data_IF_617760989320
#
_entry.id   IF_617760989320
#
_cell.length_a   1.000
_cell.length_b   1.000
_cell.length_c   1.000
_cell.angle_alpha   90.00
_cell.angle_beta   90.00
_cell.angle_gamma   90.00
#
_symmetry.space_group_name_H-M   'P 1'
#
loop_
_entity.id
_entity.type
_entity.pdbx_description
1 polymer ?
#
# COMPACT_ATOMS: atom_id res chain seq x y z
N UNK A 1 3.42 -8.45 -4.61
CA UNK A 1 3.96 -7.08 -5.04
C UNK A 1 4.82 -6.46 -3.87
N UNK A 2 5.60 -6.32 -4.71
CA UNK A 2 6.78 -5.19 -3.27
C UNK A 2 6.99 -4.10 -4.43
N UNK A 3 6.72 -2.45 -4.05
CA UNK A 3 7.12 -1.47 -4.32
C UNK A 3 8.54 -0.62 -3.51
N UNK A 4 8.88 -0.14 -3.56
CA UNK A 4 10.24 0.06 -3.00
C UNK A 4 10.71 1.68 -3.77
N UNK A 5 11.16 2.98 -2.58
CA UNK A 5 11.02 3.99 -3.58
C UNK A 5 13.12 4.22 -3.44
N UNK A 6 13.55 4.36 -4.65
CA UNK A 6 15.04 4.89 -4.52
C UNK A 6 15.33 5.78 -5.08
N UNK A 7 15.95 6.64 -4.33
CA UNK A 7 16.74 8.37 -4.51
C UNK A 7 17.48 7.96 -5.15
N UNK A 8 18.19 8.54 -6.34
CA UNK A 8 18.89 8.47 -7.00
C UNK A 8 20.15 9.62 -6.44
N UNK A 9 20.73 9.30 -5.84
CA UNK A 9 22.29 10.45 -5.68
C UNK A 9 21.77 11.57 -4.61
N UNK A 10 21.88 11.12 -3.37
CA UNK A 10 22.68 11.97 -2.37
C UNK A 10 23.00 10.63 -0.77
N UNK A 11 24.05 11.02 -0.71
CA UNK A 11 23.89 10.24 0.90
C UNK A 11 22.87 10.46 1.72
N UNK A 12 22.25 9.99 2.42
CA UNK A 12 21.57 10.32 3.41
C UNK A 12 22.13 10.01 4.56
N UNK A 13 23.43 11.62 4.78
CA UNK A 13 23.85 11.88 5.93
C UNK A 13 22.92 12.50 7.13
N UNK A 14 21.17 11.82 7.14
CA UNK A 14 20.28 12.66 7.92
C UNK A 14 21.05 12.44 9.79
N UNK A 15 21.34 13.41 10.04
CA UNK A 15 21.50 14.05 11.28
C UNK A 15 20.94 13.18 12.56
N UNK A 16 21.43 12.18 13.35
CA UNK A 16 21.36 11.29 14.14
C UNK A 16 20.56 12.19 15.16
N UNK A 17 19.37 12.75 15.18
CA UNK A 17 18.66 13.07 16.65
C UNK A 17 18.52 11.96 17.02
N UNK A 18 19.23 11.29 18.08
CA UNK A 18 18.74 10.73 19.20
C UNK A 18 17.97 11.32 20.58
N UNK A 19 16.27 11.24 19.91
CA UNK A 19 15.90 11.35 21.11
C UNK A 19 16.10 10.24 21.58
N UNK A 20 16.13 10.04 22.91
CA UNK A 20 15.87 9.06 23.79
C UNK A 20 14.66 8.29 23.95
N UNK A 21 14.39 7.35 23.60
CA UNK A 21 13.24 6.52 23.48
C UNK A 21 13.66 5.99 25.05
N UNK A 22 12.40 6.73 25.52
CA UNK A 22 12.44 6.15 27.16
C UNK A 22 12.39 4.48 27.03
N UNK A 23 13.17 4.04 28.25
CA UNK A 23 12.99 2.49 28.70
C UNK A 23 11.51 2.12 28.28
N UNK A 24 11.57 1.07 27.66
CA UNK A 24 10.36 0.84 27.49
C UNK A 24 10.77 -0.67 28.21
N UNK A 25 9.57 -1.21 29.21
CA UNK A 25 10.17 -2.88 29.80
C UNK A 25 9.74 -3.67 28.90
N UNK A 26 9.98 -3.14 27.13
CA UNK A 26 9.59 -4.38 26.58
C UNK A 26 11.00 -4.99 26.19
N UNK A 27 10.72 -6.50 25.92
CA UNK A 27 11.68 -7.63 25.71
C UNK A 27 11.31 -7.92 24.64
N UNK A 28 12.54 -7.82 23.39
CA UNK A 28 12.11 -8.41 22.04
C UNK A 28 12.38 -9.90 22.01
N UNK A 29 12.53 -10.87 22.82
CA UNK A 29 12.89 -12.02 22.81
C UNK A 29 11.43 -13.05 23.34
N UNK A 30 10.85 -11.72 24.05
CA UNK A 30 9.73 -12.59 24.60
C UNK A 30 8.53 -12.73 23.51
N UNK A 31 7.43 -13.55 23.87
CA UNK A 31 6.57 -14.41 22.84
C UNK A 31 5.63 -12.73 22.39
N UNK A 32 5.79 -12.63 20.80
CA UNK A 32 4.94 -11.51 20.67
C UNK A 32 3.42 -11.08 21.41
N UNK A 33 3.02 -9.99 21.82
CA UNK A 33 2.05 -9.82 22.40
C UNK A 33 0.91 -9.31 21.52
N UNK A 34 -0.21 -9.73 21.54
CA UNK A 34 -1.25 -9.16 20.61
C UNK A 34 -1.78 -7.84 21.19
N UNK A 35 -0.96 -7.00 20.57
CA UNK A 35 -1.87 -5.40 20.99
C UNK A 35 -2.79 -4.25 19.92
N UNK A 36 -2.83 -5.46 19.19
CA UNK A 36 -3.52 -4.73 17.76
C UNK A 36 -2.30 -3.81 17.23
N UNK A 37 -0.83 -4.21 17.44
CA UNK A 37 0.27 -3.66 16.30
C UNK A 37 1.07 -4.94 15.96
N UNK A 38 1.50 -4.39 14.65
CA UNK A 38 2.61 -5.00 13.90
C UNK A 38 3.84 -5.57 14.90
N UNK A 39 3.90 -6.72 14.92
CA UNK A 39 5.14 -7.26 15.42
C UNK A 39 4.86 -7.19 17.13
N UNK A 40 3.62 -7.12 17.50
CA UNK A 40 3.35 -6.37 19.21
C UNK A 40 4.15 -5.39 19.65
N UNK A 41 4.75 -4.82 18.91
CA UNK A 41 5.60 -3.25 19.17
C UNK A 41 4.73 -2.53 19.95
N UNK A 42 5.68 -2.30 20.95
CA UNK A 42 4.63 -1.11 21.89
C UNK A 42 5.05 0.42 21.72
N UNK A 43 5.19 0.88 20.34
CA UNK A 43 5.38 1.93 19.86
C UNK A 43 4.21 3.01 19.37
N UNK A 44 3.43 3.82 20.15
CA UNK A 44 2.97 4.52 18.94
C UNK A 44 3.34 5.11 17.53
N UNK A 45 2.27 5.30 16.62
CA UNK A 45 2.45 5.96 15.25
C UNK A 45 3.60 7.48 15.67
N UNK A 46 3.41 7.93 16.50
CA UNK A 46 4.08 9.40 17.15
C UNK A 46 5.18 9.14 17.37
N UNK A 47 5.36 8.55 18.32
CA UNK A 47 7.12 7.62 18.43
C UNK A 47 8.07 6.84 18.08
N UNK A 48 6.75 6.58 17.03
CA UNK A 48 7.79 5.00 15.18
C UNK A 48 8.51 6.38 14.85
N UNK A 49 9.45 5.55 13.98
CA UNK A 49 10.58 6.27 13.16
C UNK A 49 9.71 5.96 11.46
N UNK A 50 8.85 4.43 11.62
CA UNK A 50 8.14 3.93 10.44
C UNK A 50 6.50 3.85 11.02
N UNK A 51 5.92 4.42 10.34
CA UNK A 51 4.17 3.70 10.41
C UNK A 51 4.24 3.40 9.15
N UNK A 52 3.02 2.30 9.61
CA UNK A 52 2.40 1.20 8.85
C UNK A 52 0.67 1.73 8.19
N UNK A 53 0.57 2.00 7.72
CA UNK A 53 -0.84 1.77 6.85
C UNK A 53 -1.81 0.96 6.56
N UNK A 54 -2.34 0.37 6.91
CA UNK A 54 -3.32 -0.75 6.37
C UNK A 54 -4.05 -0.35 5.73
N UNK A 55 -4.48 -0.72 4.56
CA UNK A 55 -5.31 -0.88 3.41
C UNK A 55 -6.36 -1.71 2.89
N UNK A 56 -6.72 -2.21 3.31
CA UNK A 56 -7.83 -3.69 3.45
C UNK A 56 -8.75 -3.31 1.94
N UNK A 57 -8.13 -3.70 1.25
CA UNK A 57 -8.93 -3.22 -0.08
C UNK A 57 -8.64 -3.80 -1.43
N UNK A 58 -9.72 -4.45 -2.16
CA UNK A 58 -9.45 -5.98 -3.34
C UNK A 58 -10.74 -5.72 -4.72
N UNK A 59 -11.07 -4.28 -4.39
CA UNK A 59 -12.27 -4.14 -5.07
C UNK A 59 -11.88 -4.37 -6.48
N UNK A 60 -11.27 -4.19 -7.23
CA UNK A 60 -10.97 -4.72 -8.46
C UNK A 60 -10.65 -5.72 -8.90
N UNK A 61 -9.92 -6.77 -8.08
CA UNK A 61 -9.35 -8.23 -8.42
C UNK A 61 -10.22 -8.87 -9.38
N UNK A 62 -10.01 -9.25 -10.35
CA UNK A 62 -10.54 -10.13 -11.46
C UNK A 62 -10.88 -11.47 -11.20
N UNK A 63 -9.67 -12.07 -10.33
CA UNK A 63 -9.84 -13.66 -10.41
C UNK A 63 -10.53 -14.19 -8.99
N UNK A 64 -9.72 -13.59 -8.43
CA UNK A 64 -10.19 -14.22 -6.77
C UNK A 64 -10.46 -12.94 -5.34
N UNK A 65 -11.53 -12.77 -5.05
CA UNK A 65 -11.18 -11.68 -3.42
C UNK A 65 -10.50 -12.14 -2.56
N UNK A 66 -10.22 -11.62 -1.62
CA UNK A 66 -9.70 -11.99 -0.08
C UNK A 66 -8.19 -11.30 -0.11
N UNK A 67 -7.79 -10.30 -1.04
CA UNK A 67 -6.87 -9.81 -0.25
C UNK A 67 -7.00 -8.87 0.80
N UNK A 68 -8.06 -8.15 0.75
CA UNK A 68 -8.54 -7.41 1.51
C UNK A 68 -8.20 -7.50 3.23
N UNK A 69 -7.94 -8.86 3.43
CA UNK A 69 -7.76 -9.64 4.73
C UNK A 69 -6.55 -9.42 5.04
N UNK A 70 -5.34 -8.97 3.62
CA UNK A 70 -4.04 -9.31 3.77
C UNK A 70 -3.34 -8.30 4.89
N UNK A 71 -3.89 -7.27 5.58
CA UNK A 71 -3.45 -7.04 6.40
C UNK A 71 -3.44 -7.55 7.62
N UNK A 72 -4.63 -7.82 8.06
CA UNK A 72 -4.82 -8.46 9.35
C UNK A 72 -3.96 -9.82 9.37
N UNK A 73 -4.28 -10.58 8.17
CA UNK A 73 -3.17 -12.08 8.29
C UNK A 73 -1.58 -11.33 8.63
N UNK A 74 -1.30 -10.34 7.96
CA UNK A 74 0.69 -10.24 8.33
C UNK A 74 0.54 -9.57 9.36
N UNK A 75 -0.51 -8.99 9.93
CA UNK A 75 -0.72 -8.46 11.45
C UNK A 75 -0.43 -9.78 12.65
N UNK A 76 -1.34 -10.44 12.16
CA UNK A 76 -1.34 -11.79 13.43
C UNK A 76 -0.29 -12.15 12.80
N UNK A 77 0.64 -12.94 11.69
CA UNK A 77 1.90 -13.36 11.31
C UNK A 77 3.20 -12.78 12.00
N UNK A 78 2.30 -11.11 12.07
CA UNK A 78 3.88 -10.69 12.59
C UNK A 78 4.22 -10.58 13.99
N UNK A 79 3.42 -11.39 14.76
CA UNK A 79 3.91 -11.49 16.26
C UNK A 79 4.69 -12.76 16.03
N UNK A 80 4.95 -13.79 15.22
CA UNK A 80 6.32 -14.77 15.41
C UNK A 80 7.24 -14.59 14.69
N UNK A 81 7.05 -13.30 14.18
CA UNK A 81 8.44 -12.89 14.04
C UNK A 81 9.70 -12.91 14.82
N UNK A 82 10.79 -13.47 15.03
CA UNK A 82 11.90 -12.95 15.46
C UNK A 82 12.43 -11.26 15.57
N UNK A 83 12.94 -10.33 16.34
CA UNK A 83 12.83 -8.98 16.20
C UNK A 83 14.46 -8.58 16.07
N UNK A 84 15.18 -9.90 15.77
CA UNK A 84 16.65 -9.64 15.95
C UNK A 84 17.08 -10.16 14.30
N UNK A 85 17.79 -9.34 14.06
CA UNK A 85 18.89 -9.29 12.58
C UNK A 85 19.75 -8.82 13.00
N UNK A 86 20.68 -9.34 12.06
CA UNK A 86 21.74 -9.61 12.03
C UNK A 86 22.84 -8.50 12.04
N UNK A 87 22.53 -7.92 11.44
CA UNK A 87 23.31 -6.36 10.73
C UNK A 87 22.60 -5.39 11.66
N UNK A 88 21.21 -5.56 12.36
CA UNK A 88 20.84 -4.48 13.60
C UNK A 88 20.18 -4.62 14.43
N UNK A 89 20.72 -5.51 15.23
CA UNK A 89 20.47 -6.34 15.91
C UNK A 89 19.05 -5.37 17.20
N UNK A 90 19.37 -3.96 16.95
CA UNK A 90 18.23 -2.78 18.31
C UNK A 90 17.70 -2.12 16.73
N UNK A 91 17.25 -2.82 15.66
CA UNK A 91 16.66 -1.96 14.46
C UNK A 91 15.39 -1.94 14.96
N UNK A 92 14.43 -2.73 15.79
CA UNK A 92 13.25 -2.84 16.64
C UNK A 92 12.93 -1.05 17.07
N UNK A 93 14.03 -1.02 18.10
CA UNK A 93 14.10 0.35 18.44
C UNK A 93 13.93 1.49 18.09
N UNK A 94 13.99 1.50 16.61
CA UNK A 94 13.67 2.72 15.65
C UNK A 94 11.75 2.71 15.78
N UNK A 95 11.08 1.74 16.07
CA UNK A 95 9.92 1.89 16.08
C UNK A 95 9.34 1.58 14.70
N UNK A 96 8.09 0.73 14.88
CA UNK A 96 7.01 0.98 14.15
C UNK A 96 5.70 0.65 14.48
N UNK A 97 5.19 1.88 14.01
CA UNK A 97 3.71 2.60 14.72
C UNK A 97 2.42 1.96 13.56
N UNK A 98 1.57 1.28 14.19
CA UNK A 98 0.24 0.91 13.58
C UNK A 98 -0.63 1.81 13.11
N UNK A 99 -0.88 1.80 12.30
CA UNK A 99 -2.47 3.04 12.04
C UNK A 99 -3.94 1.60 12.06
N UNK A 100 -4.33 2.22 13.12
CA UNK A 100 -5.44 1.53 12.80
C UNK A 100 -6.23 1.63 11.25
N UNK A 101 -7.05 0.28 11.37
CA UNK A 101 -8.00 0.14 9.87
C UNK A 101 -9.45 1.07 10.27
N UNK A 102 -9.58 1.90 9.46
CA UNK A 102 -10.83 2.43 9.54
C UNK A 102 -12.14 1.49 9.50
N UNK A 103 -13.08 1.22 10.09
CA UNK A 103 -14.29 0.48 9.74
C UNK A 103 -14.78 1.03 8.32
N UNK A 104 -14.84 2.16 8.32
CA UNK A 104 -16.06 2.57 6.99
C UNK A 104 -14.96 2.10 5.85
N UNK A 105 -13.75 2.18 6.01
CA UNK A 105 -13.30 1.97 4.32
C UNK A 105 -13.51 0.37 4.12
N UNK A 106 -13.32 -0.87 5.29
CA UNK A 106 -13.85 -2.00 4.76
C UNK A 106 -14.76 -1.93 4.33
N UNK A 107 -15.81 -1.49 4.97
CA UNK A 107 -17.44 -1.72 4.65
C UNK A 107 -17.77 -0.85 2.64
N UNK A 108 -16.99 0.02 2.74
CA UNK A 108 -16.84 1.14 1.56
C UNK A 108 -16.43 -0.46 0.61
N UNK A 109 -15.09 -0.72 1.05
CA UNK A 109 -14.57 -1.71 0.04
C UNK A 109 -15.61 -2.77 -0.16
N UNK A 110 -15.93 -3.56 0.36
CA UNK A 110 -17.24 -4.90 0.54
C UNK A 110 -18.25 -4.07 -0.25
N UNK A 111 -19.16 -3.17 -0.60
CA UNK A 111 -19.91 -2.28 -1.17
C UNK A 111 -19.81 -2.49 -2.92
N UNK A 112 -18.30 -1.45 -3.32
CA UNK A 112 -17.65 -1.34 -4.03
C UNK A 112 -17.38 -2.73 -4.86
N UNK A 113 -16.82 -3.61 -4.16
CA UNK A 113 -16.64 -4.98 -4.58
C UNK A 113 -17.82 -5.48 -5.71
N UNK A 114 -18.94 -5.43 -4.98
CA UNK A 114 -20.09 -6.46 -4.96
C UNK A 114 -20.92 -5.37 -6.40
N UNK A 115 -20.44 -4.57 -6.79
CA UNK A 115 -20.51 -3.62 -8.20
C UNK A 115 -19.37 -4.35 -9.06
N UNK A 116 -18.45 -4.10 -8.82
CA UNK A 116 -17.23 -4.93 -9.53
C UNK A 116 -17.15 -6.06 -10.08
N UNK A 117 -18.05 -7.22 -8.98
CA UNK A 117 -18.04 -8.07 -9.42
C UNK A 117 -19.42 -8.84 -10.44
N UNK A 118 -20.26 -7.73 -10.30
CA UNK A 118 -21.27 -7.86 -11.47
C UNK A 118 -20.65 -6.89 -13.04
N UNK A 119 -19.96 -6.58 -12.94
CA UNK A 119 -19.08 -5.86 -14.19
C UNK A 119 -18.26 -7.07 -14.70
N UNK A 120 -17.78 -7.52 -13.65
CA UNK A 120 -16.31 -8.64 -14.13
C UNK A 120 -17.46 -9.89 -14.77
N UNK A 121 -18.28 -10.44 -13.75
CA UNK A 121 -19.07 -11.59 -14.29
C UNK A 121 -19.61 -11.13 -15.73
N UNK A 122 -20.23 -10.12 -16.22
CA UNK A 122 -21.15 -9.74 -17.30
C UNK A 122 -19.82 -9.70 -18.10
N UNK A 123 -18.92 -9.01 -18.24
CA UNK A 123 -17.48 -9.20 -19.23
C UNK A 123 -17.45 -10.98 -19.70
N UNK A 124 -17.03 -11.73 -18.30
CA UNK A 124 -16.93 -13.22 -18.52
C UNK A 124 -17.98 -14.23 -19.45
N UNK A 125 -19.31 -13.31 -19.17
CA UNK A 125 -20.53 -13.94 -20.23
C UNK A 125 -20.24 -13.51 -21.45
N UNK A 126 -19.74 -12.77 -21.86
CA UNK A 126 -19.58 -12.33 -23.38
C UNK A 126 -20.04 -10.76 -23.39
N UNK A 127 -20.76 -10.20 -22.22
CA UNK A 127 -21.77 -8.81 -21.96
C UNK A 127 -20.98 -8.05 -23.19
N UNK A 128 -21.79 -6.62 -23.13
CA UNK A 128 -21.55 -5.65 -24.29
C UNK A 128 -21.35 -4.73 -23.25
N UNK A 129 -20.98 -3.00 -23.36
CA UNK A 129 -21.16 -2.27 -22.68
C UNK A 129 -22.46 -1.47 -22.74
N UNK A 130 -23.03 -1.72 -21.85
CA UNK A 130 -24.59 -0.93 -21.83
C UNK A 130 -24.34 0.20 -20.72
N UNK A 131 -25.53 0.62 -20.77
CA UNK A 131 -25.74 1.81 -19.58
C UNK A 131 -25.64 1.57 -18.01
N UNK A 132 -26.44 0.69 -17.45
CA UNK A 132 -26.20 -0.57 -16.57
C UNK A 132 -24.71 -0.66 -16.08
N UNK A 133 -23.79 -1.10 -17.02
CA UNK A 133 -22.24 -1.56 -16.19
C UNK A 133 -21.37 -0.12 -16.12
N UNK A 134 -21.73 0.50 -17.63
CA UNK A 134 -21.01 2.08 -17.50
C UNK A 134 -20.91 2.63 -16.07
N UNK A 135 -22.00 2.80 -15.25
CA UNK A 135 -22.84 3.19 -14.15
C UNK A 135 -21.84 2.57 -13.15
N UNK A 136 -22.29 1.18 -13.24
CA UNK A 136 -21.24 0.35 -12.32
C UNK A 136 -19.98 0.59 -11.87
N UNK A 137 -19.21 1.12 -13.29
CA UNK A 137 -17.25 1.04 -13.55
C UNK A 137 -17.49 2.19 -12.75
N UNK A 138 -18.08 3.70 -13.31
CA UNK A 138 -18.11 5.05 -12.73
C UNK A 138 -18.39 4.78 -11.37
N UNK A 139 -19.24 4.19 -10.42
CA UNK A 139 -19.40 4.18 -9.34
C UNK A 139 -17.94 3.52 -8.67
N UNK A 140 -17.17 2.37 -9.22
CA UNK A 140 -16.10 1.72 -8.71
C UNK A 140 -14.73 2.38 -8.90
N UNK A 141 -14.80 3.57 -9.74
CA UNK A 141 -13.72 4.07 -10.17
C UNK A 141 -13.74 5.65 -9.00
N UNK A 142 -14.90 6.13 -9.08
CA UNK A 142 -15.16 7.14 -7.99
C UNK A 142 -14.36 7.15 -6.59
N UNK A 143 -15.17 5.36 -6.36
CA UNK A 143 -14.67 5.50 -5.15
C UNK A 143 -13.07 4.89 -4.70
N UNK A 144 -12.50 4.32 -5.76
CA UNK A 144 -11.07 3.83 -5.77
C UNK A 144 -10.52 5.33 -6.28
N UNK A 145 -10.95 6.00 -6.54
CA UNK A 145 -10.42 7.31 -6.36
C UNK A 145 -10.29 8.51 -5.59
N UNK A 146 -11.41 7.61 -4.91
CA UNK A 146 -11.65 8.61 -3.12
C UNK A 146 -10.30 7.65 -2.11
N UNK A 147 -10.45 6.66 -2.04
CA UNK A 147 -9.33 5.38 -1.51
C UNK A 147 -7.79 6.60 -2.14
N UNK A 148 -7.54 6.60 -3.17
CA UNK A 148 -6.29 7.14 -3.34
C UNK A 148 -6.21 8.58 -2.96
N UNK A 149 -7.04 9.20 -2.23
CA UNK A 149 -6.78 10.55 -2.03
C UNK A 149 -6.90 10.65 -0.78
N UNK A 150 -7.17 9.22 -0.23
CA UNK A 150 -7.32 9.31 1.49
C UNK A 150 -6.37 8.52 2.20
N UNK A 151 -5.50 7.69 0.83
CA UNK A 151 -4.35 7.20 1.06
C UNK A 151 -3.34 8.27 1.00
N UNK A 152 -3.54 9.46 -0.11
CA UNK A 152 -2.39 10.57 -0.06
C UNK A 152 -2.74 11.19 1.13
N UNK A 153 -3.84 12.01 1.25
CA UNK A 153 -3.98 12.58 2.55
C UNK A 153 -3.14 12.20 4.00
N UNK A 154 -3.44 10.69 4.60
CA UNK A 154 -2.95 10.44 5.30
C UNK A 154 -1.03 10.03 5.14
N UNK A 155 -0.77 9.49 3.78
CA UNK A 155 0.57 9.45 3.75
C UNK A 155 1.19 11.05 3.92
N UNK A 156 0.78 11.79 3.72
CA UNK A 156 0.79 13.33 3.64
C UNK A 156 1.59 13.51 5.13
N UNK A 157 0.09 13.38 5.91
CA UNK A 157 0.53 13.66 7.12
C UNK A 157 1.93 13.07 7.86
N UNK A 158 1.93 12.05 7.46
CA UNK A 158 3.14 11.37 8.95
C UNK A 158 4.25 11.25 7.87
N UNK A 159 4.74 11.95 6.39
CA UNK A 159 5.60 12.31 5.87
C UNK A 159 5.86 13.78 6.16
N UNK A 160 5.20 14.43 6.67
CA UNK A 160 5.24 15.75 6.54
C UNK A 160 5.40 15.87 8.45
N UNK A 161 5.34 14.89 9.28
CA UNK A 161 5.67 14.81 10.46
C UNK A 161 7.72 14.25 11.13
N UNK A 162 7.82 14.04 9.89
CA UNK A 162 9.17 13.48 9.47
C UNK A 162 9.08 12.16 9.58
N UNK A 163 8.00 11.33 9.35
CA UNK A 163 8.17 9.73 9.35
C UNK A 163 8.41 8.65 7.84
N UNK A 164 8.63 7.67 8.08
CA UNK A 164 8.34 6.87 6.69
C UNK A 164 6.93 6.37 7.05
N UNK A 165 6.83 6.28 6.04
CA UNK A 165 5.59 5.70 5.60
C UNK A 165 5.46 4.21 4.87
N UNK A 166 5.52 3.26 5.25
CA UNK A 166 4.61 1.71 4.50
C UNK A 166 3.63 1.52 4.07
N UNK A 167 2.89 1.12 3.73
CA UNK A 167 1.51 0.86 3.19
C UNK A 167 1.64 -1.10 3.70
N UNK A 168 0.64 -1.46 3.78
CA UNK A 168 -0.25 -2.93 4.06
C UNK A 168 -0.92 -3.00 3.29
N UNK A 169 -1.03 -3.19 2.07
CA UNK A 169 -2.26 -3.56 1.07
C UNK A 169 -3.14 -5.00 1.23
N UNK A 170 -3.88 -5.30 0.69
CA UNK A 170 -4.88 -5.27 -0.14
C UNK A 170 -4.36 -5.86 -1.51
N UNK A 171 -5.17 -5.23 -2.44
CA UNK A 171 -4.69 -5.40 -3.79
C UNK A 171 -3.36 -4.48 -4.25
N UNK A 172 -2.82 -4.70 -5.57
CA UNK A 172 -1.98 -3.89 -6.13
C UNK A 172 -2.45 -2.09 -6.62
N UNK A 173 -3.57 -2.17 -6.09
CA UNK A 173 -4.30 -0.61 -6.62
C UNK A 173 -3.78 0.41 -5.48
N UNK A 174 -3.89 0.34 -4.34
CA UNK A 174 -3.50 0.51 -3.17
C UNK A 174 -2.10 1.90 -2.96
N UNK A 175 -0.88 1.40 -3.67
CA UNK A 175 -0.18 2.33 -3.40
C UNK A 175 -0.33 3.49 -3.85
N UNK A 176 -1.72 4.26 -4.78
CA UNK A 176 -1.15 5.17 -6.06
C UNK A 176 -1.03 6.26 -4.49
N UNK A 177 -1.73 6.62 -3.71
CA UNK A 177 -1.81 7.46 -3.09
C UNK A 177 -0.49 8.00 -2.47
N UNK A 178 -0.41 6.99 -1.75
CA UNK A 178 1.63 6.87 -0.99
C UNK A 178 2.26 7.51 -1.63
N UNK A 179 2.64 6.42 -2.83
CA UNK A 179 3.85 7.12 -4.12
C UNK A 179 3.48 8.32 -4.62
N UNK A 180 2.61 8.83 -4.56
CA UNK A 180 2.30 10.07 -5.11
C UNK A 180 2.62 11.33 -4.43
N UNK A 181 2.23 10.89 -2.75
CA UNK A 181 2.76 11.58 -1.90
C UNK A 181 4.26 11.70 -1.27
N UNK A 182 5.31 10.63 -1.79
CA UNK A 182 6.35 10.29 -1.67
C UNK A 182 7.09 11.19 -3.10
N UNK A 183 6.61 11.21 -3.73
CA UNK A 183 7.19 11.41 -5.20
C UNK A 183 7.55 13.54 -5.69
N UNK A 184 6.02 13.90 -4.89
CA UNK A 184 5.79 15.17 -4.41
C UNK A 184 7.08 15.90 -3.61
N UNK A 185 7.04 15.22 -2.54
CA UNK A 185 8.18 15.36 -1.61
C UNK A 185 9.75 15.22 -2.16
N UNK A 186 10.30 14.34 -2.71
CA UNK A 186 11.32 13.49 -3.46
C UNK A 186 11.49 13.43 -5.20
N UNK A 187 11.41 14.89 -5.77
CA UNK A 187 11.54 14.93 -7.54
C UNK A 187 12.47 14.32 -7.53
N UNK A 188 12.69 13.17 -8.68
CA UNK A 188 13.33 12.51 -9.41
C UNK A 188 13.75 11.14 -8.10
N UNK A 189 12.45 10.66 -7.49
CA UNK A 189 12.17 9.37 -7.21
C UNK A 189 12.37 8.56 -8.24
N UNK A 190 13.00 7.41 -8.01
CA UNK A 190 12.38 5.83 -8.75
C UNK A 190 11.52 5.07 -8.33
N UNK A 191 10.75 4.58 -8.81
CA UNK A 191 9.68 3.24 -8.12
C UNK A 191 10.63 1.73 -8.58
N UNK A 192 10.88 1.07 -7.71
CA UNK A 192 11.34 -0.10 -7.59
C UNK A 192 9.98 -1.41 -7.60
N UNK A 193 9.64 -1.85 -8.72
CA UNK A 193 8.17 -2.72 -8.65
C UNK A 193 8.79 -4.21 -8.81
N UNK A 194 8.77 -5.12 -7.59
CA UNK A 194 8.83 -6.63 -7.37
C UNK A 194 7.07 -7.16 -7.85
N UNK A 195 7.31 -7.27 -9.13
CA UNK A 195 6.08 -8.17 -9.59
C UNK A 195 6.14 -9.62 -10.54
N UNK A 196 5.33 -10.07 -10.79
CA UNK A 196 5.21 -11.09 -12.02
C UNK A 196 4.19 -10.20 -13.18
N UNK A 197 3.44 -8.75 -12.91
CA UNK A 197 2.62 -8.67 -13.95
C UNK A 197 3.20 -7.20 -14.17
N UNK A 198 3.50 -6.43 -15.50
CA UNK A 198 3.76 -5.09 -15.32
C UNK A 198 2.75 -4.07 -14.97
N UNK A 199 1.95 -4.44 -14.74
CA UNK A 199 0.76 -3.22 -14.17
C UNK A 199 0.38 -2.13 -14.87
N UNK A 200 0.87 -1.78 -16.48
CA UNK A 200 0.37 -0.96 -17.23
C UNK A 200 -0.54 -1.07 -17.99
N UNK A 201 -1.63 -1.34 -17.93
CA UNK A 201 -2.41 -1.22 -18.66
C UNK A 201 -3.63 -0.20 -18.09
N UNK A 202 -4.16 0.98 -19.26
CA UNK A 202 -4.69 2.18 -18.97
C UNK A 202 -5.82 1.68 -18.34
N UNK A 203 -6.82 0.63 -18.49
CA UNK A 203 -7.45 0.55 -17.59
C UNK A 203 -7.85 -1.09 -17.71
N UNK A 204 -8.04 -1.78 -16.27
CA UNK A 204 -8.75 -3.05 -16.87
C UNK A 204 -10.16 -3.15 -16.71
N UNK A 205 -10.94 -4.08 -17.44
CA UNK A 205 -12.56 -4.00 -16.95
C UNK A 205 -12.98 -3.12 -17.05
N UNK A 206 -12.85 -1.98 -17.49
CA UNK A 206 -13.16 -0.52 -17.29
C UNK A 206 -12.73 0.48 -16.12
N UNK A 207 -12.13 -0.91 -15.06
CA UNK A 207 -11.64 0.14 -14.14
C UNK A 207 -10.08 0.69 -13.85
N UNK A 208 -10.40 2.52 -13.57
CA UNK A 208 -9.16 3.06 -14.33
C UNK A 208 -8.18 2.32 -13.08
N UNK A 209 -8.74 2.32 -11.91
CA UNK A 209 -7.76 2.16 -10.53
C UNK A 209 -7.62 0.90 -10.22
N UNK A 210 -7.12 0.28 -11.25
CA UNK A 210 -7.73 -1.38 -11.42
C UNK A 210 -5.65 -1.82 -10.38
N UNK A 211 -5.75 -2.68 -9.88
CA UNK A 211 -4.37 -3.57 -9.65
C UNK A 211 -3.63 -4.03 -10.91
N UNK A 212 -4.04 -4.06 -11.61
CA UNK A 212 -3.56 -4.07 -13.20
C UNK A 212 -3.11 -2.79 -14.10
N UNK A 213 -3.46 -1.87 -13.56
CA UNK A 213 -3.61 -0.29 -14.00
C UNK A 213 -2.62 0.13 -12.88
N UNK A 214 -1.76 -0.01 -11.85
CA UNK A 214 -1.01 0.71 -10.61
C UNK A 214 0.07 1.49 -11.51
N UNK A 215 0.86 0.53 -11.76
CA UNK A 215 2.10 1.20 -12.74
C UNK A 215 2.05 2.43 -13.88
N UNK A 216 1.13 2.46 -14.77
CA UNK A 216 0.05 3.32 -15.38
C UNK A 216 0.14 4.41 -14.95
N UNK A 217 -1.21 4.61 -13.77
CA UNK A 217 -1.44 5.56 -13.37
C UNK A 217 -0.03 6.28 -12.13
N UNK A 218 0.47 5.44 -11.90
CA UNK A 218 1.80 6.06 -11.12
C UNK A 218 2.84 7.09 -12.22
N UNK A 219 3.05 6.44 -13.28
CA UNK A 219 3.53 7.26 -14.63
C UNK A 219 3.03 8.61 -14.69
N UNK A 220 1.68 7.94 -14.81
CA UNK A 220 0.58 9.78 -14.91
C UNK A 220 0.31 10.64 -14.43
N UNK A 221 0.42 9.91 -12.88
CA UNK A 221 -0.77 11.05 -11.64
C UNK A 221 0.65 11.19 -10.71
N UNK A 222 2.18 10.60 -10.92
CA UNK A 222 3.04 11.02 -9.53
C UNK A 222 4.38 11.21 -10.61
N UNK A 223 4.06 12.90 -11.01
CA UNK A 223 4.87 13.55 -11.22
C UNK A 223 6.37 13.47 -11.07
N UNK A 224 6.66 13.41 -9.83
CA UNK A 224 8.53 13.53 -9.26
C UNK A 224 8.54 12.31 -9.09
N UNK A 225 8.28 10.81 -9.84
CA UNK A 225 8.57 9.75 -10.30
C UNK A 225 9.88 10.08 -11.86
N UNK A 226 11.31 9.68 -11.47
CA UNK A 226 11.22 9.66 -12.68
C UNK A 226 11.88 8.30 -13.22
N UNK A 227 11.76 7.32 -12.98
CA UNK A 227 12.33 6.55 -12.99
C UNK A 227 11.33 4.79 -12.75
N UNK A 228 10.82 4.05 -13.42
CA UNK A 228 10.50 2.66 -13.14
C UNK A 228 11.10 1.84 -13.33
N UNK A 229 11.74 0.63 -12.57
CA UNK A 229 12.71 -0.40 -12.71
C UNK A 229 11.38 -1.74 -12.30
N UNK A 230 11.24 -2.29 -13.08
CA UNK A 230 10.33 -3.93 -12.58
C UNK A 230 11.05 -4.93 -12.74
N UNK A 231 10.81 -5.86 -11.77
CA UNK A 231 11.89 -6.74 -11.57
C UNK A 231 10.40 -8.22 -11.56
N UNK A 232 11.24 -9.54 -11.82
CA UNK A 232 10.21 -10.79 -11.84
C UNK A 232 9.01 -10.91 -13.03
N UNK A 233 9.09 -9.75 -13.94
CA UNK A 233 7.43 -9.53 -14.67
C UNK A 233 7.82 -10.70 -15.18
N UNK A 234 6.69 -11.77 -15.82
CA UNK A 234 6.98 -12.48 -16.49
C UNK A 234 5.50 -13.20 -17.13
N UNK A 235 4.32 -12.20 -16.77
CA UNK A 235 3.08 -12.10 -17.44
C UNK A 235 2.84 -11.15 -18.07
N UNK A 236 2.89 -10.69 -19.49
CA UNK A 236 2.66 -9.52 -19.78
C UNK A 236 1.75 -9.86 -21.41
N UNK A 237 1.40 -8.70 -21.91
CA UNK A 237 0.78 -8.81 -23.18
C UNK A 237 1.20 -7.28 -24.02
N UNK A 238 1.06 -6.96 -25.69
CA UNK A 238 1.76 -5.93 -26.06
C UNK A 238 0.74 -4.83 -26.44
N UNK A 239 -0.19 -4.93 -25.43
CA UNK A 239 -1.06 -3.60 -25.61
C UNK A 239 -0.62 -2.65 -23.72
#
# INVERSE_FOLDING_TARGET
FLSIFVRAGRSFAGRLISKNVEKTDFDPNAPGVNNGRYFGLPFTPEQARLVLMSVPWDVTTSYREGTAGGPDAILDASLQVDLYDLHNPDGWRRGIGTLPIGDTLELRGKKLREEARRVIEHWESGGTAGESVRRRIARVNEGSAKLNAEVYDEACRWLDAGKKVGLVGGDHSVPLGLIRAVAERNPGVGVLHVDAHADLRRAYEGFTYSHASIMYNVLNEAAGVSALVQVGVRDLCDD
#
